data_IF_819597201557
#
_entry.id   IF_819597201557
#
_cell.length_a   1.000
_cell.length_b   1.000
_cell.length_c   1.000
_cell.angle_alpha   90.00
_cell.angle_beta   90.00
_cell.angle_gamma   90.00
#
_symmetry.space_group_name_H-M   'P 1'
#
loop_
_entity.id
_entity.type
_entity.pdbx_description
1 polymer ?
#
# COMPACT_ATOMS: atom_id res chain seq x y z
N UNK A 1 18.18 5.17 26.02
CA UNK A 1 17.95 5.65 24.71
C UNK A 1 17.96 4.36 23.85
N UNK A 2 18.65 3.95 23.39
CA UNK A 2 18.78 2.75 22.27
C UNK A 2 18.69 1.70 23.15
N UNK A 3 18.41 0.96 24.56
CA UNK A 3 17.58 -0.04 24.77
C UNK A 3 16.07 -0.01 25.23
N UNK A 4 15.33 1.03 25.35
CA UNK A 4 14.22 1.28 25.00
C UNK A 4 13.09 0.66 23.48
N UNK A 5 14.24 1.21 22.66
CA UNK A 5 13.53 1.24 21.29
C UNK A 5 13.80 -0.40 20.46
N UNK A 6 14.85 -1.60 21.23
CA UNK A 6 15.11 -2.29 21.16
C UNK A 6 13.98 -3.28 22.02
N UNK A 7 13.50 -2.75 23.00
CA UNK A 7 12.85 -3.50 23.78
C UNK A 7 11.39 -3.53 23.29
N UNK A 8 11.06 -2.30 22.47
CA UNK A 8 9.93 -2.16 21.76
C UNK A 8 9.85 -3.19 20.72
N UNK A 9 10.98 -3.58 19.88
CA UNK A 9 11.02 -4.03 18.49
C UNK A 9 10.45 -5.91 19.21
N UNK A 10 11.16 -6.00 20.45
CA UNK A 10 10.85 -7.50 21.24
C UNK A 10 9.61 -7.69 21.85
N UNK A 11 8.54 -6.59 21.78
CA UNK A 11 7.06 -6.90 22.07
C UNK A 11 6.59 -6.12 21.37
N UNK A 12 6.53 -5.94 19.88
CA UNK A 12 5.56 -6.51 18.91
C UNK A 12 5.00 -7.58 18.80
N UNK A 13 3.79 -7.57 18.82
CA UNK A 13 3.02 -8.68 19.07
C UNK A 13 2.61 -9.24 17.08
N UNK A 14 2.70 -8.54 16.77
CA UNK A 14 3.12 -8.79 14.78
C UNK A 14 3.95 -8.69 14.25
N UNK A 15 4.36 -9.96 13.33
CA UNK A 15 5.80 -9.70 13.11
C UNK A 15 5.31 -7.97 11.05
N UNK A 16 4.24 -8.56 11.00
CA UNK A 16 4.08 -7.54 9.48
C UNK A 16 2.60 -6.42 9.81
N UNK A 17 2.82 -5.06 9.92
CA UNK A 17 1.85 -3.97 10.18
C UNK A 17 1.63 -3.84 8.11
N UNK A 18 0.18 -3.61 8.04
CA UNK A 18 -0.77 -3.88 6.93
C UNK A 18 -1.21 -2.74 6.69
N UNK A 19 -0.66 -1.28 6.05
CA UNK A 19 -2.15 -0.27 5.57
C UNK A 19 -2.55 -0.69 4.35
N UNK A 20 -4.01 -1.28 4.50
CA UNK A 20 -4.54 -1.50 3.33
C UNK A 20 -5.64 -0.18 3.58
N UNK A 21 -5.75 0.52 1.91
CA UNK A 21 -6.45 1.91 1.67
C UNK A 21 -7.44 1.84 0.58
N UNK A 22 -8.17 2.46 0.09
CA UNK A 22 -8.72 2.34 -0.93
C UNK A 22 -7.79 2.96 -2.23
N UNK A 23 -8.23 2.33 -3.57
CA UNK A 23 -7.12 2.46 -4.58
C UNK A 23 -7.79 4.37 -4.96
N UNK A 24 -7.76 5.41 -4.56
CA UNK A 24 -8.38 6.11 -5.12
C UNK A 24 -7.56 7.49 -4.50
N UNK A 25 -7.97 8.82 -4.57
CA UNK A 25 -7.12 9.90 -4.34
C UNK A 25 -6.91 10.08 -2.52
N UNK A 26 -8.18 9.83 -1.94
CA UNK A 26 -8.70 10.06 -0.61
C UNK A 26 -8.30 8.81 0.09
N UNK A 27 -7.97 7.41 -0.07
CA UNK A 27 -7.05 6.30 -0.22
C UNK A 27 -5.45 6.63 0.15
N UNK A 28 -5.42 7.51 -1.01
CA UNK A 28 -3.63 7.94 -1.13
C UNK A 28 -3.15 8.78 0.52
N UNK A 29 -4.02 9.26 0.19
CA UNK A 29 -3.80 10.84 1.63
C UNK A 29 -4.26 9.75 2.49
N UNK A 30 -5.37 9.17 2.93
CA UNK A 30 -5.08 8.75 4.05
C UNK A 30 -3.83 7.56 4.53
N UNK A 31 -3.30 6.82 3.18
CA UNK A 31 -2.35 5.95 3.20
C UNK A 31 -0.92 6.73 3.98
N UNK A 32 -0.58 8.49 3.33
CA UNK A 32 0.47 8.63 3.91
C UNK A 32 0.31 9.44 5.12
N UNK A 33 -0.73 9.83 5.48
CA UNK A 33 -1.06 10.09 6.70
C UNK A 33 -0.81 9.10 7.94
N UNK A 34 -0.90 7.66 7.91
CA UNK A 34 -0.33 6.74 8.28
C UNK A 34 1.40 6.66 8.25
N UNK A 35 1.40 6.37 7.33
CA UNK A 35 2.75 6.30 7.12
C UNK A 35 3.68 7.59 7.69
N UNK A 36 3.28 8.62 7.98
CA UNK A 36 3.65 9.80 8.61
C UNK A 36 3.74 9.65 10.04
N UNK A 37 2.48 9.14 10.49
CA UNK A 37 2.58 8.69 11.74
C UNK A 37 3.71 7.49 12.45
N UNK A 38 3.80 6.60 11.29
CA UNK A 38 5.00 5.68 11.34
C UNK A 38 6.25 5.84 11.87
N UNK A 39 6.74 6.54 10.40
CA UNK A 39 7.53 7.58 10.50
C UNK A 39 8.14 8.45 11.65
N UNK A 40 7.57 8.43 11.96
CA UNK A 40 7.17 9.47 13.51
C UNK A 40 7.47 9.25 14.55
N UNK A 41 6.60 8.12 15.07
CA UNK A 41 6.26 7.28 16.34
C UNK A 41 6.86 6.61 16.28
N UNK A 42 7.08 6.22 15.13
CA UNK A 42 7.57 4.61 15.31
C UNK A 42 8.95 4.12 13.88
N UNK A 43 10.15 4.88 13.96
CA UNK A 43 10.52 4.86 12.89
C UNK A 43 11.85 3.59 12.49
N UNK A 44 11.79 2.70 13.82
CA UNK A 44 12.37 1.51 13.90
C UNK A 44 11.58 0.26 13.32
N UNK A 45 10.13 0.39 13.55
CA UNK A 45 9.38 0.03 13.17
C UNK A 45 9.60 -0.48 11.30
N UNK A 46 9.72 0.79 10.77
CA UNK A 46 9.95 0.93 9.77
C UNK A 46 11.20 0.71 9.13
N UNK A 47 12.01 0.72 9.91
CA UNK A 47 13.79 0.46 9.56
C UNK A 47 14.08 -1.16 9.42
N UNK A 48 13.05 -1.74 9.88
CA UNK A 48 13.58 -3.29 10.34
C UNK A 48 12.60 -3.69 9.67
N UNK A 49 11.73 -3.19 8.96
CA UNK A 49 10.70 -3.94 7.73
C UNK A 49 9.42 -4.38 8.26
N UNK A 50 9.10 -4.00 8.82
CA UNK A 50 7.34 -4.71 9.61
C UNK A 50 6.62 -3.71 8.62
N UNK A 51 6.36 -2.82 8.21
CA UNK A 51 5.44 -1.97 7.59
C UNK A 51 5.22 -1.89 6.30
N UNK A 52 4.53 -3.00 5.41
CA UNK A 52 3.62 -3.24 4.33
C UNK A 52 2.65 -1.81 3.97
N UNK A 53 2.93 -2.30 2.37
CA UNK A 53 1.72 -1.35 1.90
C UNK A 53 0.73 -2.36 1.28
N UNK A 54 -0.60 -2.65 1.25
CA UNK A 54 -1.67 -3.88 0.74
C UNK A 54 -1.88 -3.29 -0.69
N UNK A 55 -1.38 -3.66 -1.42
CA UNK A 55 -1.98 -3.67 -2.74
C UNK A 55 -3.60 -4.23 -3.12
N UNK A 56 -3.98 -3.73 -3.37
CA UNK A 56 -5.73 -4.17 -3.12
C UNK A 56 -6.24 -3.95 -5.08
N UNK A 57 -6.70 -5.06 -5.70
CA UNK A 57 -7.01 -5.00 -7.36
C UNK A 57 -7.86 -3.71 -7.80
N UNK A 58 -7.54 -3.38 -8.64
CA UNK A 58 -8.58 -2.07 -9.64
C UNK A 58 -9.77 -2.97 -10.05
N UNK A 59 -9.18 -4.30 -10.79
CA UNK A 59 -10.18 -4.70 -11.65
C UNK A 59 -10.73 -6.19 -11.09
N UNK A 60 -12.02 -6.71 -11.27
CA UNK A 60 -12.28 -7.76 -11.51
C UNK A 60 -12.60 -8.30 -12.94
N UNK A 61 -11.80 -9.30 -13.95
CA UNK A 61 -12.08 -9.83 -14.96
C UNK A 61 -12.79 -11.26 -14.68
N UNK A 62 -14.08 -11.52 -14.67
CA UNK A 62 -14.50 -12.96 -14.52
C UNK A 62 -15.61 -13.30 -15.99
N UNK A 63 -15.33 -14.83 -16.57
CA UNK A 63 -16.47 -15.72 -17.31
C UNK A 63 -16.96 -16.07 -16.41
N UNK A 64 -17.60 -17.48 -17.10
CA UNK A 64 -18.83 -18.27 -16.73
C UNK A 64 -17.60 -19.79 -16.02
N UNK A 65 -16.60 -19.37 -15.83
CA UNK A 65 -15.52 -20.03 -15.64
C UNK A 65 -14.59 -19.75 -14.77
N UNK A 66 -13.88 -18.80 -14.55
CA UNK A 66 -12.99 -17.86 -14.06
C UNK A 66 -13.24 -16.89 -14.05
N UNK A 67 -12.48 -16.05 -12.22
CA UNK A 67 -12.41 -15.18 -12.17
C UNK A 67 -10.68 -14.46 -11.97
N UNK A 68 -10.15 -13.02 -12.40
CA UNK A 68 -9.40 -12.75 -12.15
C UNK A 68 -9.18 -11.73 -11.68
N UNK A 69 -8.48 -11.42 -10.27
CA UNK A 69 -8.36 -9.95 -10.01
C UNK A 69 -6.73 -9.59 -10.43
N UNK A 70 -7.04 -7.80 -11.33
CA UNK A 70 -5.82 -7.42 -11.93
C UNK A 70 -5.92 -6.41 -11.24
N UNK A 71 -4.59 -5.88 -11.27
CA UNK A 71 -3.89 -5.17 -10.05
C UNK A 71 -3.42 -3.69 -11.21
N UNK A 72 -3.55 -3.90 -12.44
CA UNK A 72 -3.20 -2.73 -13.40
C UNK A 72 -3.62 -2.71 -14.46
N UNK A 73 -4.31 -1.84 -15.58
CA UNK A 73 -4.57 -1.77 -16.97
C UNK A 73 -3.83 -2.93 -17.83
N UNK A 74 -2.30 -3.44 -17.57
CA UNK A 74 -1.90 -4.17 -18.36
C UNK A 74 -2.26 -5.66 -17.70
N UNK A 75 -2.60 -6.19 -16.87
CA UNK A 75 -2.98 -7.51 -16.07
C UNK A 75 -4.38 -7.72 -16.34
N UNK A 76 -5.51 -6.25 -16.57
CA UNK A 76 -6.64 -6.22 -17.50
C UNK A 76 -6.64 -6.64 -18.77
N UNK A 77 -5.99 -6.09 -19.30
CA UNK A 77 -6.18 -6.16 -20.83
C UNK A 77 -5.22 -7.90 -21.54
N UNK A 78 -4.44 -8.58 -20.21
CA UNK A 78 -3.96 -9.63 -20.37
C UNK A 78 -5.29 -11.08 -19.81
N UNK A 79 -5.71 -10.30 -19.31
CA UNK A 79 -6.86 -11.11 -18.75
C UNK A 79 -7.81 -11.28 -19.54
N UNK A 80 -8.44 -10.43 -20.06
CA UNK A 80 -9.14 -9.75 -20.86
C UNK A 80 -9.00 -11.16 -22.47
N UNK A 81 -8.07 -10.87 -22.56
CA UNK A 81 -7.64 -11.97 -23.81
C UNK A 81 -7.59 -13.67 -23.35
N UNK A 82 -7.18 -13.50 -22.28
CA UNK A 82 -7.29 -14.89 -21.75
C UNK A 82 -8.62 -15.77 -21.41
N UNK A 83 -9.34 -14.82 -20.68
CA UNK A 83 -10.79 -15.39 -20.52
C UNK A 83 -12.03 -15.51 -21.49
N UNK A 84 -11.49 -15.21 -23.01
CA UNK A 84 -11.95 -15.28 -24.61
C UNK A 84 -13.28 -14.31 -24.32
N UNK A 85 -14.44 -14.38 -25.46
CA UNK A 85 -15.28 -13.33 -25.84
C UNK A 85 -15.92 -12.74 -24.61
N UNK A 86 -16.03 -11.72 -24.38
CA UNK A 86 -16.72 -11.07 -23.76
C UNK A 86 -17.06 -11.25 -22.18
N UNK A 87 -15.49 -10.92 -21.71
CA UNK A 87 -15.66 -11.13 -19.91
C UNK A 87 -16.57 -10.17 -19.37
N UNK A 88 -17.21 -10.04 -17.97
CA UNK A 88 -17.69 -9.32 -17.49
C UNK A 88 -16.25 -8.36 -16.42
N UNK A 89 -16.46 -6.91 -16.86
CA UNK A 89 -15.02 -5.95 -16.33
C UNK A 89 -15.59 -5.72 -14.98
N UNK A 90 -15.92 -5.49 -13.88
CA UNK A 90 -15.54 -4.76 -12.42
C UNK A 90 -14.24 -3.68 -12.24
N UNK A 91 -14.79 -2.64 -11.98
CA UNK A 91 -13.81 -1.43 -11.76
C UNK A 91 -14.25 -1.40 -10.08
N UNK A 92 -12.94 -1.95 -9.09
CA UNK A 92 -12.94 -1.49 -7.69
C UNK A 92 -12.98 -0.14 -7.22
N UNK A 93 -13.65 0.96 -6.90
CA UNK A 93 -13.15 2.20 -6.38
C UNK A 93 -12.60 2.33 -5.24
N UNK A 94 -13.66 1.33 -3.99
CA UNK A 94 -12.84 1.20 -2.60
C UNK A 94 -12.89 -0.42 -2.45
N UNK A 95 -12.34 -0.22 -1.06
CA UNK A 95 -12.27 -1.67 -0.68
C UNK A 95 -13.60 -2.14 0.54
N UNK A 96 -14.60 -1.48 -0.04
CA UNK A 96 -16.02 -1.23 0.63
C UNK A 96 -17.24 -2.30 -0.36
N UNK A 97 -16.68 -2.21 -2.06
CA UNK A 97 -17.14 -3.10 -3.33
C UNK A 97 -16.61 -4.70 -3.11
N UNK A 98 -15.53 -4.58 -2.81
CA UNK A 98 -15.10 -5.95 -2.34
C UNK A 98 -15.69 -6.62 -1.38
N UNK A 99 -16.41 -8.04 -1.78
CA UNK A 99 -16.94 -8.77 -0.93
C UNK A 99 -15.74 -9.21 0.50
N UNK A 100 -16.39 -9.87 1.54
CA UNK A 100 -15.25 -10.41 2.55
C UNK A 100 -14.50 -11.68 2.24
N UNK A 101 -15.36 -12.62 1.50
CA UNK A 101 -15.12 -13.62 1.08
C UNK A 101 -13.55 -13.94 -0.06
N UNK A 102 -13.85 -12.51 -1.08
CA UNK A 102 -12.90 -11.74 -1.77
C UNK A 102 -12.07 -11.24 -1.57
N UNK A 103 -11.69 -10.72 -0.26
CA UNK A 103 -10.89 -10.07 0.66
C UNK A 103 -10.01 -11.44 1.01
N UNK A 104 -10.78 -11.91 1.22
CA UNK A 104 -9.76 -13.10 2.20
C UNK A 104 -9.27 -13.80 1.11
N UNK A 105 -9.25 -14.07 0.02
CA UNK A 105 -8.67 -13.99 -0.89
C UNK A 105 -7.52 -13.67 -1.51
N UNK A 106 -7.44 -11.75 -1.17
CA UNK A 106 -6.15 -11.04 -1.23
C UNK A 106 -5.43 -11.53 -0.09
N UNK A 107 -5.63 -10.99 1.02
CA UNK A 107 -4.29 -11.65 2.01
C UNK A 107 -4.09 -12.75 2.32
N UNK A 108 -4.86 -13.91 1.68
CA UNK A 108 -4.26 -15.12 1.52
C UNK A 108 -3.03 -15.21 0.94
N UNK A 109 -2.10 -16.52 0.29
CA UNK A 109 -1.44 -16.87 -0.18
C UNK A 109 -1.05 -15.95 -1.21
N UNK A 110 -2.03 -15.42 -2.25
CA UNK A 110 -1.40 -14.45 -2.74
C UNK A 110 -1.46 -12.92 -2.96
N UNK A 111 -1.43 -12.76 -1.60
CA UNK A 111 -0.88 -10.98 -0.91
C UNK A 111 0.07 -11.01 -1.84
N UNK A 112 -0.36 -9.32 -1.98
CA UNK A 112 0.98 -8.38 -3.34
C UNK A 112 1.07 -7.45 -1.84
N UNK A 113 2.60 -7.59 -1.20
CA UNK A 113 2.66 -6.29 -0.18
C UNK A 113 3.82 -5.50 -0.62
N UNK A 114 3.74 -4.11 -0.22
CA UNK A 114 5.02 -3.60 -1.08
C UNK A 114 5.52 -3.06 0.32
N UNK A 115 6.92 -3.20 0.66
CA UNK A 115 7.30 -3.31 1.73
C UNK A 115 7.83 -1.32 1.77
N UNK A 116 7.48 -0.85 2.95
CA UNK A 116 8.20 0.61 3.43
C UNK A 116 9.40 0.76 3.57
N UNK A 117 9.93 1.36 2.78
CA UNK A 117 11.87 1.55 2.61
C UNK A 117 12.02 2.84 3.23
N UNK A 118 12.70 2.65 4.02
CA UNK A 118 13.87 4.09 4.76
C UNK A 118 15.14 3.60 4.14
N UNK A 119 15.60 4.94 3.33
CA UNK A 119 16.89 5.05 3.19
C UNK A 119 17.64 5.74 3.98
N UNK A 120 18.56 5.79 4.97
CA UNK A 120 19.81 5.78 6.22
C UNK A 120 19.72 7.62 5.77
N UNK A 121 19.62 8.26 4.68
CA UNK A 121 20.07 9.71 3.93
C UNK A 121 18.33 10.50 3.63
N UNK A 122 17.61 9.38 4.09
CA UNK A 122 16.03 10.40 4.03
C UNK A 122 15.96 11.58 5.33
N UNK A 123 16.12 12.48 5.03
CA UNK A 123 15.88 13.65 6.41
C UNK A 123 14.42 13.40 6.56
N UNK A 124 14.37 12.54 8.01
CA UNK A 124 12.74 12.15 8.73
C UNK A 124 12.07 13.87 9.13
N UNK A 125 12.83 14.35 9.33
CA UNK A 125 12.90 16.03 9.75
C UNK A 125 12.11 16.66 8.92
N UNK A 126 12.60 16.77 7.61
CA UNK A 126 12.20 17.62 6.36
C UNK A 126 10.69 16.87 5.97
N UNK A 127 10.67 15.73 5.67
CA UNK A 127 9.65 14.63 5.51
C UNK A 127 8.13 15.32 6.47
N UNK A 128 8.82 15.09 7.57
CA UNK A 128 7.88 15.43 8.84
C UNK A 128 7.19 16.94 8.68
N UNK A 129 8.36 18.03 9.07
CA UNK A 129 8.13 19.48 9.29
C UNK A 129 7.35 19.79 7.88
N UNK A 130 7.65 19.12 6.41
CA UNK A 130 6.34 19.08 5.05
C UNK A 130 5.21 18.79 5.20
N UNK A 131 4.63 17.64 5.94
CA UNK A 131 3.63 16.72 6.27
C UNK A 131 2.57 17.74 7.19
N UNK A 132 3.04 17.68 8.21
CA UNK A 132 3.13 18.13 9.21
C UNK A 132 2.91 20.15 9.44
N UNK A 133 3.73 20.87 8.60
CA UNK A 133 3.72 22.02 8.52
C UNK A 133 2.74 22.58 7.53
N UNK A 134 2.44 24.53 7.74
CA UNK A 134 0.83 24.76 7.37
C UNK A 134 1.38 24.79 5.46
N UNK A 135 1.99 24.53 5.06
CA UNK A 135 2.05 24.52 3.69
C UNK A 135 1.38 23.83 2.63
N UNK A 136 -0.04 24.26 2.56
CA UNK A 136 -0.79 23.38 1.76
C UNK A 136 -0.82 22.70 0.15
N UNK A 137 -0.18 23.43 -0.55
CA UNK A 137 -0.12 23.91 -1.63
C UNK A 137 1.16 23.04 -2.28
N UNK A 138 2.47 22.96 -1.41
CA UNK A 138 3.49 22.33 -1.54
C UNK A 138 3.53 21.33 -1.36
N UNK A 139 2.15 20.81 -0.42
CA UNK A 139 1.70 18.89 -0.25
C UNK A 139 1.48 18.03 -1.08
N UNK A 140 0.83 18.73 -2.05
CA UNK A 140 0.33 17.65 -3.09
C UNK A 140 1.13 17.35 -4.22
N UNK A 141 2.11 18.15 -4.67
CA UNK A 141 3.33 18.22 -5.59
C UNK A 141 4.37 16.77 -4.49
N UNK A 142 5.01 17.17 -3.40
CA UNK A 142 5.59 16.58 -2.41
C UNK A 142 4.55 15.16 -2.18
N UNK A 143 3.60 14.65 -1.99
CA UNK A 143 2.60 13.62 -2.20
C UNK A 143 2.94 12.99 -2.72
N UNK A 144 3.06 13.69 -4.25
CA UNK A 144 3.02 12.51 -5.66
C UNK A 144 4.82 11.88 -5.70
N UNK A 145 5.39 12.56 -5.66
CA UNK A 145 6.66 12.44 -5.46
C UNK A 145 7.67 11.65 -4.25
N UNK A 146 6.44 11.26 -2.97
CA UNK A 146 6.97 10.77 -1.93
C UNK A 146 6.43 9.19 -2.18
N UNK A 147 4.86 8.82 -2.95
CA UNK A 147 4.59 7.77 -3.15
C UNK A 147 5.71 6.97 -4.17
N UNK A 148 6.66 7.99 -4.95
CA UNK A 148 6.93 7.14 -6.28
C UNK A 148 8.23 6.90 -5.54
N UNK A 149 8.89 7.68 -4.34
CA UNK A 149 10.10 7.10 -4.29
C UNK A 149 10.10 6.38 -2.84
N UNK A 150 9.38 6.08 -2.27
CA UNK A 150 8.93 5.05 -1.11
C UNK A 150 8.37 3.76 -1.44
N UNK A 151 8.23 3.68 -2.67
CA UNK A 151 7.87 2.43 -3.21
C UNK A 151 8.28 1.34 -3.81
N UNK A 152 9.33 0.82 -3.53
CA UNK A 152 10.22 0.08 -4.54
C UNK A 152 9.54 -0.69 -5.24
N UNK A 153 9.51 -1.00 -6.20
CA UNK A 153 9.09 -1.95 -7.21
C UNK A 153 9.04 -3.70 -6.42
N UNK A 154 8.46 -4.58 -6.46
CA UNK A 154 8.24 -5.83 -5.58
C UNK A 154 9.63 -6.58 -6.73
N UNK A 155 10.66 -6.71 -6.32
CA UNK A 155 11.72 -7.70 -6.31
C UNK A 155 11.26 -8.84 -6.79
N UNK A 156 11.39 -9.19 -7.82
CA UNK A 156 11.27 -11.03 -8.52
C UNK A 156 11.52 -12.30 -7.50
#
# INVERSE_FOLDING_TARGET
MYREYLLFLEELRYNNIIIATDADVDGMHIRLLLLTFFLQFFPDVVRSGHLYILQTPLFRVRNKKETRYCYSDAEREKAIKQLGPKPEITRFKGLGEISPDEFGGFIGKDIRLEPVRMTKQDPIGTILSYYMGKNTNERQDFIIDLSLIHISEPTR
#
